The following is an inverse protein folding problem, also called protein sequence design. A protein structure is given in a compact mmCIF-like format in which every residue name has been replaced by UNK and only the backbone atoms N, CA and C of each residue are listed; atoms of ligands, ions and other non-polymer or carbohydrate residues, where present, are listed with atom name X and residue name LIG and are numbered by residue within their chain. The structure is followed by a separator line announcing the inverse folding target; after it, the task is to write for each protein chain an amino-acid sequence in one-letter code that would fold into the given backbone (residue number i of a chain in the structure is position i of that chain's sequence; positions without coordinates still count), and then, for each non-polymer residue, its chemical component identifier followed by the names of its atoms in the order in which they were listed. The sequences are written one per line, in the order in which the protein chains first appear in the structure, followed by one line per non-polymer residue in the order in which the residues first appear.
data_IF_355274574221
#
_entry.id   IF_355274574221
#
_cell.length_a   1.000
_cell.length_b   1.000
_cell.length_c   1.000
_cell.angle_alpha   90.00
_cell.angle_beta   90.00
_cell.angle_gamma   90.00
#
_symmetry.space_group_name_H-M   'P 1'
#
loop_
_entity.id
_entity.type
_entity.pdbx_description
1 polymer ?
#
# COMPACT_ATOMS: atom_id res chain seq x y z
N UNK A 1 12.66 4.04 -11.06
CA UNK A 1 11.72 4.76 -9.71
C UNK A 1 11.07 3.49 -9.87
N UNK A 2 10.92 3.12 -8.46
CA UNK A 2 10.01 2.09 -8.38
C UNK A 2 9.25 2.55 -7.00
N UNK A 3 7.45 1.54 -7.02
CA UNK A 3 7.31 2.52 -6.06
C UNK A 3 6.67 0.93 -4.97
N UNK A 4 6.90 1.44 -4.33
CA UNK A 4 6.16 0.06 -3.31
C UNK A 4 4.80 0.67 -2.19
N UNK A 5 3.85 -0.34 -2.32
CA UNK A 5 2.64 -0.31 -1.51
C UNK A 5 2.75 -1.09 -0.12
N UNK A 6 3.40 -0.88 0.95
CA UNK A 6 3.01 -1.42 2.38
C UNK A 6 1.63 -1.17 3.04
N UNK A 7 1.47 -2.35 3.41
CA UNK A 7 0.13 -2.60 4.20
C UNK A 7 0.37 -3.18 5.82
N UNK A 8 -0.48 -2.49 6.33
CA UNK A 8 0.06 -2.91 7.90
C UNK A 8 -1.06 -3.65 8.43
N UNK A 9 -1.08 -4.57 9.29
CA UNK A 9 -2.41 -4.66 10.11
C UNK A 9 -1.71 -4.94 11.52
N UNK A 10 -2.46 -4.76 12.68
CA UNK A 10 -2.26 -4.61 14.04
C UNK A 10 -0.66 -4.00 14.20
N UNK A 11 -0.34 -2.86 12.85
CA UNK A 11 1.29 -2.33 12.69
C UNK A 11 1.94 -3.24 12.77
N UNK A 12 1.60 -4.60 12.28
CA UNK A 12 2.97 -5.36 11.29
C UNK A 12 2.27 -5.15 9.82
N UNK A 13 4.00 -5.21 9.22
CA UNK A 13 4.08 -5.18 7.74
C UNK A 13 3.40 -6.77 7.43
N UNK A 14 2.16 -6.57 6.50
CA UNK A 14 1.55 -7.78 6.15
C UNK A 14 1.85 -8.30 4.66
N UNK A 15 1.56 -6.97 3.78
CA UNK A 15 1.92 -7.11 2.53
C UNK A 15 2.93 -6.09 1.96
N UNK A 16 3.26 -7.29 0.84
CA UNK A 16 4.40 -5.48 -0.01
C UNK A 16 3.90 -5.69 -1.11
N UNK A 17 3.52 -4.76 -2.36
CA UNK A 17 3.23 -4.70 -3.37
C UNK A 17 4.32 -3.71 -4.08
N UNK A 18 5.18 -3.86 -5.34
CA UNK A 18 5.99 -3.43 -5.80
C UNK A 18 5.43 -3.21 -7.17
N UNK A 19 5.57 -1.63 -7.39
CA UNK A 19 5.37 -1.38 -9.09
C UNK A 19 6.80 -0.53 -9.70
N UNK A 20 6.29 -0.41 -11.00
CA UNK A 20 7.75 0.51 -11.61
C UNK A 20 7.02 1.75 -12.41
N UNK A 21 5.08 1.48 -12.20
CA UNK A 21 4.59 3.17 -12.73
C UNK A 21 3.90 3.57 -11.49
N UNK A 22 4.07 4.76 -11.16
CA UNK A 22 3.12 5.46 -10.06
C UNK A 22 1.82 5.01 -10.38
N UNK A 23 1.19 5.41 -11.45
CA UNK A 23 -0.23 5.51 -11.81
C UNK A 23 -0.59 3.93 -11.24
N UNK A 24 -0.02 2.79 -11.34
CA UNK A 24 -0.26 1.45 -11.41
C UNK A 24 -0.44 1.36 -9.66
N UNK A 25 1.00 2.18 -9.03
CA UNK A 25 0.97 2.10 -7.41
C UNK A 25 -0.18 2.86 -6.59
N UNK A 26 -0.53 4.03 -7.52
CA UNK A 26 -1.15 5.00 -7.37
C UNK A 26 -2.76 4.29 -6.80
N UNK A 27 -3.32 3.60 -8.15
CA UNK A 27 -5.07 2.65 -8.14
C UNK A 27 -4.59 1.47 -7.29
N UNK A 28 -3.49 0.76 -7.17
CA UNK A 28 -3.54 0.40 -5.93
C UNK A 28 -3.55 0.29 -4.17
N UNK A 29 -2.67 1.21 -4.12
CA UNK A 29 -3.03 2.40 -3.04
C UNK A 29 -4.43 2.29 -2.66
N UNK A 30 -5.17 3.07 -3.74
CA UNK A 30 -6.53 3.47 -3.59
C UNK A 30 -7.40 2.30 -3.17
N UNK A 31 -7.09 1.21 -4.04
CA UNK A 31 -8.20 0.02 -3.99
C UNK A 31 -7.99 -0.87 -2.53
N UNK A 32 -6.77 -0.74 -1.93
CA UNK A 32 -6.78 -1.24 -0.79
C UNK A 32 -7.07 -0.40 0.65
N UNK A 33 -7.21 0.74 0.30
CA UNK A 33 -7.93 1.23 1.54
C UNK A 33 -8.88 1.74 1.27
N UNK A 34 -9.56 1.32 0.66
CA UNK A 34 -11.12 1.26 0.22
C UNK A 34 -11.51 -0.49 0.76
N UNK A 35 -11.06 -1.45 0.25
CA UNK A 35 -10.83 -2.88 0.64
C UNK A 35 -10.84 -3.09 2.11
N UNK A 36 -9.80 -2.20 3.10
CA UNK A 36 -9.43 -2.50 4.18
C UNK A 36 -10.39 -1.02 4.85
N UNK A 37 -10.72 -0.15 4.54
CA UNK A 37 -11.64 0.70 5.16
C UNK A 37 -12.36 -0.07 6.09
N UNK A 38 -12.27 0.90 7.70
CA UNK A 38 -12.91 0.21 8.71
C UNK A 38 -12.15 -1.20 9.08
N UNK A 39 -11.50 -1.73 8.77
CA UNK A 39 -10.42 -3.06 9.76
C UNK A 39 -9.88 -2.00 10.89
N UNK A 40 -9.82 -2.15 12.09
CA UNK A 40 -8.89 -1.72 13.31
C UNK A 40 -7.50 -2.23 12.76
N UNK A 41 -6.76 -0.92 12.87
CA UNK A 41 -5.36 -0.91 13.05
C UNK A 41 -4.72 -1.11 11.81
N UNK A 42 -5.46 -0.70 10.77
CA UNK A 42 -4.80 -0.77 9.17
C UNK A 42 -4.45 0.53 8.76
N UNK A 43 -3.38 0.15 7.93
CA UNK A 43 -2.68 1.38 7.33
C UNK A 43 -1.69 0.64 5.98
N UNK A 44 -1.84 1.57 4.84
CA UNK A 44 -1.51 1.84 4.21
C UNK A 44 -0.24 2.96 3.54
N UNK A 45 0.55 2.10 3.09
CA UNK A 45 1.79 3.59 3.04
C UNK A 45 2.12 3.30 1.46
N UNK A 46 2.66 4.39 0.97
CA UNK A 46 3.26 4.51 -0.08
C UNK A 46 4.51 4.84 -0.07
N UNK A 47 5.42 4.25 -0.51
CA UNK A 47 6.76 4.38 -0.84
C UNK A 47 7.77 4.92 -1.81
N UNK A 48 8.65 5.51 -2.51
CA UNK A 48 8.80 5.86 -3.40
C UNK A 48 10.54 4.83 -3.14
N UNK A 49 11.23 4.06 -4.23
CA UNK A 49 12.27 3.36 -4.02
C UNK A 49 13.02 3.78 -5.28
N UNK A 50 13.65 5.00 -5.48
CA UNK A 50 14.87 4.49 -6.56
C UNK A 50 15.81 4.17 -6.81
#
# INVERSE_FOLDING_TARGET
MSYKILVYFDNMLDEIHEFNSEKEASKCHDQLRRKYQGQRLYKVKKELVS
#
